data_IF_755605833243
#
_entry.id   IF_755605833243
#
_cell.length_a   1.000
_cell.length_b   1.000
_cell.length_c   1.000
_cell.angle_alpha   90.00
_cell.angle_beta   90.00
_cell.angle_gamma   90.00
#
_symmetry.space_group_name_H-M   'P 1'
#
loop_
_entity.id
_entity.type
_entity.pdbx_description
1 polymer ?
#
# COMPACT_ATOMS: atom_id res chain seq x y z
N UNK A 1 24.29 -27.85 20.99
CA UNK A 1 23.15 -27.64 21.61
C UNK A 1 22.23 -27.64 20.43
N UNK A 2 21.36 -28.46 19.74
CA UNK A 2 20.15 -27.99 17.85
C UNK A 2 20.25 -26.53 18.62
N UNK A 3 19.96 -25.67 17.59
CA UNK A 3 19.39 -24.02 17.99
C UNK A 3 18.29 -24.40 18.25
N UNK A 4 17.24 -24.33 19.37
CA UNK A 4 16.07 -24.22 19.56
C UNK A 4 15.59 -22.95 19.51
N UNK A 5 14.30 -22.11 18.24
CA UNK A 5 14.11 -21.24 18.46
C UNK A 5 12.90 -21.31 19.39
N UNK A 6 12.65 -20.17 19.53
CA UNK A 6 11.32 -19.61 20.27
C UNK A 6 10.38 -18.85 18.98
N UNK A 7 10.73 -18.72 18.17
CA UNK A 7 9.93 -18.49 16.78
C UNK A 7 10.60 -18.92 15.52
N UNK A 8 9.65 -19.27 14.61
CA UNK A 8 10.55 -18.89 13.23
C UNK A 8 9.24 -18.28 12.63
N UNK A 9 9.57 -17.30 11.73
CA UNK A 9 9.14 -16.78 10.99
C UNK A 9 8.93 -17.16 9.18
N UNK A 10 8.50 -17.68 8.56
CA UNK A 10 8.72 -17.80 7.26
C UNK A 10 7.94 -16.76 6.39
N UNK A 11 8.81 -16.30 5.63
CA UNK A 11 8.73 -14.87 4.60
C UNK A 11 8.88 -13.80 5.05
N UNK A 12 10.09 -13.14 4.79
CA UNK A 12 10.19 -11.58 4.70
C UNK A 12 9.92 -10.64 4.47
N UNK A 13 8.57 -10.74 3.60
CA UNK A 13 8.05 -9.77 3.58
C UNK A 13 7.64 -8.53 5.05
N UNK A 14 6.82 -7.21 5.01
CA UNK A 14 7.15 -6.58 5.84
C UNK A 14 6.29 -6.97 6.84
N UNK A 15 5.43 -7.65 7.07
CA UNK A 15 4.35 -8.42 7.85
C UNK A 15 5.19 -9.48 8.62
N UNK A 16 6.18 -10.15 7.62
CA UNK A 16 6.92 -11.53 8.74
C UNK A 16 7.71 -10.54 9.21
N UNK A 17 8.34 -9.54 8.98
CA UNK A 17 9.10 -8.73 9.37
C UNK A 17 8.85 -8.30 10.59
N UNK A 18 7.57 -7.60 10.30
CA UNK A 18 7.09 -6.86 11.72
C UNK A 18 7.09 -7.66 12.99
N UNK A 19 6.60 -8.52 12.59
CA UNK A 19 6.15 -9.97 13.55
C UNK A 19 7.66 -10.44 14.06
N UNK A 20 8.99 -10.47 13.24
CA UNK A 20 10.37 -10.70 13.99
C UNK A 20 10.91 -9.60 14.40
N UNK A 21 10.79 -8.14 14.45
CA UNK A 21 10.99 -7.50 15.04
C UNK A 21 10.51 -7.62 16.85
N UNK A 22 9.17 -7.68 16.23
CA UNK A 22 8.55 -7.56 17.81
C UNK A 22 8.81 -8.52 18.68
N UNK A 23 9.19 -9.84 18.43
CA UNK A 23 9.55 -11.35 18.89
C UNK A 23 10.94 -11.13 19.63
N UNK A 24 12.05 -10.43 18.33
CA UNK A 24 12.91 -10.39 19.07
C UNK A 24 13.11 -9.27 19.96
N UNK A 25 12.37 -8.46 19.70
CA UNK A 25 12.09 -6.75 20.85
C UNK A 25 12.22 -7.80 22.38
N UNK A 26 11.22 -8.53 22.31
CA UNK A 26 11.22 -8.97 23.08
C UNK A 26 11.50 -10.14 23.98
N UNK A 27 13.24 -10.18 23.39
CA UNK A 27 14.10 -11.12 24.00
C UNK A 27 13.76 -12.76 23.54
N UNK A 28 13.24 -12.96 22.45
CA UNK A 28 12.89 -14.39 21.98
C UNK A 28 13.77 -14.16 20.70
N UNK A 29 14.50 -15.66 20.65
CA UNK A 29 14.97 -16.06 19.82
C UNK A 29 14.41 -16.61 18.75
N UNK A 30 14.51 -15.97 17.64
CA UNK A 30 13.68 -15.96 16.02
C UNK A 30 14.50 -16.32 14.92
N UNK A 31 14.27 -17.10 14.42
CA UNK A 31 14.72 -17.24 12.60
C UNK A 31 13.61 -17.15 11.68
N UNK A 32 14.43 -15.76 10.92
CA UNK A 32 13.58 -16.05 9.65
C UNK A 32 14.10 -16.65 8.18
N UNK A 33 13.05 -17.11 7.69
CA UNK A 33 13.35 -17.71 6.04
C UNK A 33 12.57 -17.31 5.38
N UNK A 34 13.74 -17.44 4.38
CA UNK A 34 12.54 -16.23 2.78
C UNK A 34 13.73 -17.17 1.84
N UNK A 35 12.41 -17.33 1.08
CA UNK A 35 13.08 -18.36 -0.15
C UNK A 35 13.77 -17.50 -1.17
N UNK A 36 13.25 -16.40 -1.52
CA UNK A 36 14.20 -15.48 -2.25
C UNK A 36 15.32 -15.10 -2.22
N UNK A 37 16.45 -14.72 -2.59
CA UNK A 37 17.75 -14.45 -2.21
C UNK A 37 17.73 -13.26 -1.10
N UNK A 38 16.69 -12.31 -1.32
CA UNK A 38 16.92 -10.79 -0.96
C UNK A 38 15.72 -10.55 0.32
N UNK A 39 15.74 -10.08 1.34
CA UNK A 39 14.51 -10.01 2.70
C UNK A 39 13.68 -9.38 1.47
N UNK A 40 11.93 -8.77 2.16
CA UNK A 40 11.47 -7.93 1.33
C UNK A 40 9.85 -8.10 1.43
N UNK A 41 9.90 -9.12 0.37
CA UNK A 41 8.57 -9.35 -0.14
C UNK A 41 8.14 -8.62 -1.08
N UNK A 42 7.13 -7.89 -1.36
CA UNK A 42 6.70 -6.81 -2.04
C UNK A 42 7.39 -5.71 -1.47
N UNK A 43 8.27 -5.41 -1.00
CA UNK A 43 8.76 -3.83 -0.27
C UNK A 43 10.73 -4.02 -1.08
N UNK A 44 10.65 -4.78 -2.36
CA UNK A 44 12.22 -4.88 -2.82
C UNK A 44 12.06 -3.94 -3.79
N UNK A 45 13.74 -3.19 -4.45
CA UNK A 45 13.81 -2.58 -5.01
C UNK A 45 14.94 -3.04 -5.81
N UNK A 46 14.95 -3.12 -7.33
CA UNK A 46 15.94 -3.53 -8.03
C UNK A 46 16.17 -3.13 -9.29
N UNK A 47 17.35 -3.29 -9.92
CA UNK A 47 17.52 -2.72 -11.36
C UNK A 47 16.97 -3.93 -12.46
N UNK A 48 15.60 -3.42 -12.69
CA UNK A 48 14.89 -4.36 -14.07
C UNK A 48 14.93 -3.90 -15.12
N UNK A 49 15.41 -2.68 -15.21
CA UNK A 49 15.67 -2.10 -16.47
C UNK A 49 16.72 -1.97 -17.19
N UNK A 50 17.15 -0.67 -16.88
CA UNK A 50 18.64 -0.80 -17.47
C UNK A 50 19.72 -0.11 -16.12
N UNK A 51 21.02 -0.30 -16.15
CA UNK A 51 21.76 -0.03 -15.27
C UNK A 51 21.65 1.27 -14.36
N UNK A 52 21.75 1.22 -13.46
CA UNK A 52 21.12 3.09 -12.81
C UNK A 52 19.75 3.27 -12.55
N UNK A 53 18.89 2.49 -13.13
CA UNK A 53 17.62 3.20 -12.70
C UNK A 53 17.23 1.63 -11.63
N UNK A 54 17.05 2.52 -10.12
CA UNK A 54 16.05 1.51 -9.39
C UNK A 54 14.27 1.61 -9.56
N UNK A 55 13.80 0.33 -9.11
CA UNK A 55 13.08 0.47 -9.57
C UNK A 55 11.94 -0.48 -8.27
N UNK A 56 10.90 0.69 -8.06
CA UNK A 56 10.36 -0.66 -7.01
C UNK A 56 9.49 -2.42 -7.41
N UNK A 57 10.17 -3.30 -6.96
CA UNK A 57 9.25 -4.59 -7.19
C UNK A 57 7.76 -4.84 -7.19
N UNK A 58 7.32 -4.23 -6.21
CA UNK A 58 5.97 -3.80 -6.30
C UNK A 58 5.35 -2.91 -5.76
N UNK A 59 5.79 -2.87 -4.34
CA UNK A 59 5.12 -1.19 -3.49
C UNK A 59 6.09 -0.51 -3.28
N UNK A 60 5.58 0.74 -4.32
CA UNK A 60 6.36 2.36 -4.22
C UNK A 60 5.95 3.18 -3.31
N UNK A 61 4.62 3.50 -3.02
CA UNK A 61 4.10 4.34 -2.24
C UNK A 61 3.70 4.09 -0.93
N UNK A 62 3.98 4.55 0.42
CA UNK A 62 3.90 4.02 1.78
C UNK A 62 2.96 5.16 2.52
N UNK A 63 1.72 5.47 2.19
CA UNK A 63 1.03 6.36 3.13
C UNK A 63 0.37 5.61 4.28
N UNK A 64 0.74 4.13 4.28
CA UNK A 64 0.02 3.68 5.34
C UNK A 64 1.78 3.61 6.06
N UNK A 65 2.39 3.38 6.00
CA UNK A 65 3.97 3.10 6.75
C UNK A 65 4.08 4.70 8.10
N UNK A 66 3.74 5.57 7.20
CA UNK A 66 3.41 6.65 8.09
C UNK A 66 2.79 7.02 9.15
N UNK A 67 1.84 6.20 9.05
CA UNK A 67 -0.21 5.86 10.00
C UNK A 67 0.51 5.18 10.91
N UNK A 68 1.16 4.07 10.30
CA UNK A 68 0.92 2.40 11.26
C UNK A 68 1.36 2.60 12.58
N UNK A 69 0.99 2.55 13.78
CA UNK A 69 1.52 2.40 15.33
C UNK A 69 2.46 1.82 15.12
N UNK A 70 2.51 0.50 14.20
CA UNK A 70 3.88 -0.38 14.44
C UNK A 70 5.02 0.41 13.52
N UNK A 71 5.29 1.01 12.60
CA UNK A 71 6.18 2.16 12.34
C UNK A 71 6.33 3.04 12.88
N UNK A 72 5.43 4.01 13.63
CA UNK A 72 5.80 4.76 14.71
C UNK A 72 6.41 4.70 16.03
N UNK A 73 6.48 3.20 16.16
CA UNK A 73 6.88 2.67 17.60
C UNK A 73 8.40 2.22 16.80
N UNK A 74 7.91 1.80 15.49
CA UNK A 74 9.61 1.16 15.50
C UNK A 74 10.72 2.30 14.81
N UNK A 75 10.03 3.71 14.43
CA UNK A 75 10.95 4.65 13.84
C UNK A 75 11.64 4.40 12.96
N UNK A 76 11.04 4.32 11.66
CA UNK A 76 11.81 4.43 10.67
C UNK A 76 12.97 5.25 10.18
N UNK A 77 12.83 6.71 10.76
CA UNK A 77 13.71 7.48 10.58
C UNK A 77 15.01 7.91 11.32
N UNK A 78 14.77 7.23 12.57
CA UNK A 78 15.94 7.04 13.51
C UNK A 78 16.24 5.67 12.93
N UNK A 79 16.19 5.12 12.15
CA UNK A 79 17.13 3.77 11.45
C UNK A 79 17.38 4.19 10.28
N UNK A 80 17.65 5.56 9.80
CA UNK A 80 17.88 5.87 8.76
C UNK A 80 17.12 5.72 7.02
N UNK A 81 15.90 5.40 7.50
CA UNK A 81 14.80 5.86 6.25
C UNK A 81 14.21 6.81 6.24
N UNK A 82 14.37 7.54 5.53
CA UNK A 82 13.62 8.88 5.20
C UNK A 82 12.05 8.26 3.83
N UNK A 83 11.30 9.00 4.67
CA UNK A 83 10.09 9.21 3.71
C UNK A 83 9.66 10.53 3.05
N UNK A 84 9.78 10.60 1.63
CA UNK A 84 9.67 11.81 1.20
C UNK A 84 8.46 11.78 0.24
N UNK A 85 7.78 12.51 0.05
CA UNK A 85 6.65 12.73 -0.56
C UNK A 85 7.03 13.72 -1.89
N UNK A 86 5.93 14.27 -2.83
CA UNK A 86 6.39 14.81 -4.18
C UNK A 86 5.65 16.06 -3.81
N UNK A 87 5.39 17.39 -4.41
CA UNK A 87 4.52 18.20 -4.45
C UNK A 87 3.12 17.78 -4.42
N UNK A 88 2.66 17.35 -5.06
CA UNK A 88 1.45 16.34 -5.15
C UNK A 88 0.98 15.27 -5.22
N UNK A 89 0.69 14.92 -3.93
CA UNK A 89 0.34 13.45 -3.25
C UNK A 89 0.28 12.77 -4.25
N UNK A 90 -0.90 12.84 -4.90
CA UNK A 90 -1.46 12.15 -6.30
C UNK A 90 -2.59 12.73 -7.09
N UNK A 91 -2.13 12.55 -8.14
CA UNK A 91 -3.18 13.17 -9.92
C UNK A 91 -4.54 12.40 -10.50
N UNK A 92 -5.37 12.76 -10.90
CA UNK A 92 -5.98 12.09 -11.73
C UNK A 92 -6.25 12.98 -12.67
N UNK A 93 -5.66 12.42 -14.41
CA UNK A 93 -5.53 13.21 -14.98
C UNK A 93 -6.98 13.28 -16.07
N UNK A 94 -7.56 14.20 -16.38
CA UNK A 94 -8.80 13.91 -17.71
C UNK A 94 -8.47 14.50 -18.70
N UNK A 95 -9.24 13.99 -20.06
CA UNK A 95 -9.11 14.59 -21.34
C UNK A 95 -8.95 16.26 -21.22
N UNK A 96 -7.78 16.40 -22.43
CA UNK A 96 -8.26 17.86 -22.78
C UNK A 96 -7.09 18.70 -22.21
N UNK A 97 -6.51 17.88 -20.98
CA UNK A 97 -4.78 18.29 -20.33
C UNK A 97 -5.40 19.31 -19.01
N UNK A 98 -6.94 18.46 -18.71
CA UNK A 98 -7.44 19.07 -16.96
C UNK A 98 -6.86 18.02 -16.14
N UNK A 99 -7.10 17.89 -15.36
CA UNK A 99 -6.89 16.70 -14.12
C UNK A 99 -6.76 17.59 -12.58
N UNK A 100 -7.60 16.83 -11.53
CA UNK A 100 -7.83 16.76 -10.22
C UNK A 100 -6.49 16.17 -9.06
N UNK A 101 -5.99 17.08 -8.32
CA UNK A 101 -5.05 16.69 -7.63
C UNK A 101 -5.60 16.70 -6.10
N UNK A 102 -4.55 15.81 -5.35
CA UNK A 102 -4.59 15.95 -3.91
C UNK A 102 -3.19 16.22 -3.47
N UNK A 103 -3.20 17.27 -2.64
CA UNK A 103 -2.00 18.33 -1.98
C UNK A 103 -2.17 18.10 -0.25
N UNK A 104 -1.37 17.85 -0.12
CA UNK A 104 -1.38 17.82 1.57
C UNK A 104 -1.73 18.83 2.38
N UNK A 105 -2.97 19.64 2.02
CA UNK A 105 -3.58 20.64 2.39
C UNK A 105 -5.08 20.31 1.86
N UNK A 106 -5.80 20.17 2.61
CA UNK A 106 -7.21 20.04 2.60
C UNK A 106 -7.52 20.91 2.16
N UNK A 107 -7.51 22.62 2.57
CA UNK A 107 -8.10 23.37 2.10
C UNK A 107 -7.55 23.94 0.27
N UNK A 108 -6.14 23.54 0.27
CA UNK A 108 -5.77 23.93 -1.46
C UNK A 108 -6.55 22.71 -2.29
N UNK A 109 -6.65 21.71 -2.07
CA UNK A 109 -7.14 20.70 -2.74
C UNK A 109 -8.86 20.88 -2.83
N UNK A 110 -9.58 21.56 -2.16
CA UNK A 110 -10.45 22.37 -1.75
C UNK A 110 -10.83 23.12 -2.82
N UNK A 111 -9.95 24.18 -2.68
CA UNK A 111 -10.22 25.35 -3.77
C UNK A 111 -9.66 25.35 -5.66
N UNK A 112 -8.74 24.28 -5.20
CA UNK A 112 -8.70 24.07 -6.68
C UNK A 112 -10.08 22.59 -7.29
N UNK A 113 -10.69 22.65 -6.36
CA UNK A 113 -12.11 21.83 -6.95
C UNK A 113 -13.11 22.74 -7.27
N UNK A 114 -12.83 23.97 -6.93
CA UNK A 114 -13.68 24.88 -7.19
C UNK A 114 -15.56 24.48 -6.59
N UNK A 115 -16.06 24.29 -7.39
CA UNK A 115 -17.42 24.02 -7.24
C UNK A 115 -17.97 23.39 -5.89
N UNK A 116 -16.83 22.04 -5.95
CA UNK A 116 -17.41 21.11 -4.94
C UNK A 116 -16.19 20.69 -3.84
N UNK A 117 -15.36 22.50 -3.85
CA UNK A 117 -14.23 22.29 -2.38
C UNK A 117 -15.37 22.32 -1.43
N UNK A 118 -16.38 22.85 -1.01
CA UNK A 118 -17.06 23.01 0.06
C UNK A 118 -17.40 21.40 0.13
N UNK A 119 -18.06 20.73 -0.46
CA UNK A 119 -18.61 18.94 -0.17
C UNK A 119 -17.32 18.50 -0.10
N UNK A 120 -16.06 19.04 -1.02
CA UNK A 120 -14.89 18.27 -0.31
C UNK A 120 -14.48 18.50 1.42
N UNK A 121 -13.97 19.61 1.34
CA UNK A 121 -13.75 19.74 3.03
C UNK A 121 -14.61 19.14 3.81
N UNK A 122 -16.02 19.26 3.51
CA UNK A 122 -16.91 18.61 4.90
C UNK A 122 -16.55 17.29 4.91
N UNK A 123 -16.15 16.78 3.65
CA UNK A 123 -16.10 15.69 3.76
C UNK A 123 -14.74 14.98 4.60
N UNK A 124 -13.22 15.52 3.50
CA UNK A 124 -12.16 15.36 3.85
C UNK A 124 -11.55 16.12 5.39
N UNK A 125 -12.40 16.95 5.79
CA UNK A 125 -11.77 17.80 7.11
C UNK A 125 -12.05 16.89 8.28
N UNK A 126 -13.06 16.31 8.22
CA UNK A 126 -12.66 16.03 10.19
C UNK A 126 -12.07 14.36 10.07
N UNK A 127 -12.36 13.96 8.55
CA UNK A 127 -11.43 12.55 8.70
C UNK A 127 -9.78 12.78 8.87
N UNK A 128 -9.17 13.66 8.19
CA UNK A 128 -7.79 14.39 8.54
C UNK A 128 -7.41 14.63 9.57
N UNK A 129 -8.54 15.47 10.38
CA UNK A 129 -8.42 15.81 11.77
C UNK A 129 -8.24 14.74 12.38
N UNK A 130 -8.71 13.71 12.20
CA UNK A 130 -8.85 12.10 13.30
C UNK A 130 -7.95 11.35 12.81
N UNK A 131 -7.23 11.42 11.28
CA UNK A 131 -6.64 9.98 10.77
C UNK A 131 -5.90 9.26 11.64
N UNK A 132 -4.91 9.70 12.99
CA UNK A 132 -4.31 8.85 13.55
C UNK A 132 -5.25 7.45 14.58
N UNK A 133 -6.54 8.39 14.40
CA UNK A 133 -7.84 7.71 15.58
C UNK A 133 -8.26 6.39 14.43
N UNK A 134 -8.76 7.19 13.19
CA UNK A 134 -9.01 6.08 11.95
C UNK A 134 -7.93 5.39 11.45
N UNK A 135 -6.65 5.17 11.86
CA UNK A 135 -5.69 4.59 11.35
C UNK A 135 -5.88 3.58 12.50
N UNK A 136 -5.73 3.92 13.70
CA UNK A 136 -5.85 2.85 15.05
C UNK A 136 -7.48 2.05 14.69
N UNK A 137 -8.14 2.52 14.19
CA UNK A 137 -8.95 1.74 14.00
C UNK A 137 -8.94 0.35 13.11
N UNK A 138 -8.61 1.23 11.61
CA UNK A 138 -8.79 0.18 10.63
C UNK A 138 -7.48 -1.25 10.76
N UNK A 139 -6.53 -0.48 11.39
CA UNK A 139 -5.30 -1.19 12.01
C UNK A 139 -5.40 -2.06 13.35
N UNK A 140 -6.29 -2.09 14.00
CA UNK A 140 -6.48 -2.76 15.32
C UNK A 140 -6.98 -4.03 14.77
N UNK A 141 -7.12 -5.31 16.02
CA UNK A 141 -7.72 -6.11 15.83
C UNK A 141 -9.14 -5.96 16.18
N UNK A 142 -10.28 -5.97 15.29
CA UNK A 142 -11.29 -5.96 15.53
C UNK A 142 -12.56 -5.93 16.67
N UNK A 143 -11.99 -6.98 17.55
CA UNK A 143 -12.70 -7.03 18.64
C UNK A 143 -11.50 -6.31 19.89
N UNK A 144 -11.23 -5.26 19.75
CA UNK A 144 -10.39 -3.97 20.40
C UNK A 144 -11.27 -2.65 20.23
N UNK A 145 -12.77 -2.19 20.63
CA UNK A 145 -13.14 -0.94 19.75
C UNK A 145 -11.92 -0.16 20.18
N UNK A 146 -12.00 1.38 19.54
CA UNK A 146 -11.33 2.37 19.52
C UNK A 146 -11.45 2.61 21.07
N UNK A 147 -10.41 2.99 21.68
CA UNK A 147 -10.50 3.47 22.98
C UNK A 147 -11.27 4.87 23.55
N UNK A 148 -11.62 5.87 22.18
CA UNK A 148 -12.30 6.73 22.07
C UNK A 148 -13.16 7.11 20.69
N UNK A 149 -14.34 7.23 20.80
CA UNK A 149 -15.14 7.83 19.26
C UNK A 149 -14.63 8.92 19.29
N UNK A 150 -13.56 9.77 18.14
CA UNK A 150 -13.62 10.83 17.32
C UNK A 150 -15.05 11.42 16.81
N UNK A 151 -14.68 12.66 16.69
CA UNK A 151 -15.92 13.09 15.77
C UNK A 151 -15.56 12.96 14.34
N UNK A 152 -14.23 12.37 13.84
CA UNK A 152 -14.10 11.94 12.65
C UNK A 152 -14.81 10.37 12.34
N UNK A 153 -14.60 9.89 13.17
CA UNK A 153 -14.84 8.22 12.93
C UNK A 153 -16.48 8.10 12.84
N UNK A 154 -17.09 8.75 13.36
CA UNK A 154 -18.72 8.90 12.81
C UNK A 154 -19.03 9.26 11.48
N UNK A 155 -18.44 10.60 10.49
CA UNK A 155 -18.61 10.34 9.53
C UNK A 155 -17.59 9.26 8.97
N UNK A 156 -16.78 8.74 8.95
CA UNK A 156 -15.92 7.71 7.99
C UNK A 156 -17.05 6.25 8.09
N UNK A 157 -17.11 5.91 9.61
CA UNK A 157 -18.61 4.71 9.79
C UNK A 157 -19.76 5.12 8.95
N UNK A 158 -20.21 5.85 8.86
CA UNK A 158 -21.42 6.22 8.34
C UNK A 158 -20.69 6.11 6.67
N UNK A 159 -20.53 6.86 6.25
CA UNK A 159 -19.65 6.82 4.65
C UNK A 159 -18.67 5.50 4.31
N UNK A 160 -18.14 5.13 4.98
CA UNK A 160 -16.93 3.82 4.93
C UNK A 160 -18.16 2.41 4.48
N UNK A 161 -19.40 2.42 5.15
CA UNK A 161 -20.58 1.49 4.79
C UNK A 161 -21.33 1.95 3.69
N UNK A 162 -20.74 2.57 2.64
CA UNK A 162 -21.45 3.11 1.02
C UNK A 162 -20.12 3.02 0.14
N UNK A 163 -20.75 2.41 -1.06
CA UNK A 163 -20.01 2.38 -2.22
C UNK A 163 -19.26 3.99 -2.65
N UNK A 164 -18.11 3.76 -3.03
CA UNK A 164 -17.55 4.82 -4.00
C UNK A 164 -18.80 5.71 -4.80
N UNK A 165 -19.34 4.69 -5.53
CA UNK A 165 -20.57 5.42 -6.27
C UNK A 165 -21.54 6.29 -5.88
N UNK A 166 -22.09 5.24 -3.99
CA UNK A 166 -22.47 6.31 -3.15
C UNK A 166 -22.49 7.68 -2.72
N UNK A 167 -20.56 7.37 -2.70
CA UNK A 167 -20.05 9.00 -2.15
C UNK A 167 -19.84 9.71 -3.07
N UNK A 168 -19.30 9.53 -3.96
CA UNK A 168 -19.65 10.38 -5.47
C UNK A 168 -20.33 10.82 -6.07
N UNK A 169 -21.57 10.75 -5.60
CA UNK A 169 -23.37 11.66 -6.25
C UNK A 169 -23.00 12.78 -5.07
N UNK A 170 -21.98 13.14 -4.65
CA UNK A 170 -21.63 14.51 -3.43
C UNK A 170 -21.23 15.42 -4.25
N UNK A 171 -20.75 15.34 -5.29
CA UNK A 171 -19.74 15.91 -6.12
C UNK A 171 -20.06 16.39 -7.43
N UNK A 172 -20.61 17.64 -8.08
CA UNK A 172 -20.89 17.54 -9.56
C UNK A 172 -20.19 18.14 -10.58
N UNK A 173 -18.75 17.97 -10.32
CA UNK A 173 -17.52 18.07 -11.39
C UNK A 173 -17.09 16.60 -11.71
N UNK A 174 -16.81 16.21 -12.70
CA UNK A 174 -15.86 15.26 -13.45
C UNK A 174 -14.39 15.51 -12.30
N UNK A 175 -14.16 16.22 -12.00
CA UNK A 175 -13.23 16.15 -11.28
C UNK A 175 -12.86 15.52 -10.20
N UNK A 176 -14.10 16.09 -9.46
CA UNK A 176 -14.14 15.90 -7.87
C UNK A 176 -14.51 14.18 -8.06
N UNK A 177 -15.25 13.79 -8.81
CA UNK A 177 -15.47 12.62 -8.55
C UNK A 177 -14.41 11.46 -9.24
N UNK A 178 -13.65 11.56 -10.17
CA UNK A 178 -12.80 11.35 -10.84
C UNK A 178 -11.76 10.99 -9.87
N UNK A 179 -11.38 11.97 -9.35
CA UNK A 179 -9.87 11.93 -7.79
C UNK A 179 -10.44 10.51 -7.18
N UNK A 180 -12.11 11.21 -6.58
CA UNK A 180 -12.29 9.67 -4.95
C UNK A 180 -12.20 8.51 -5.83
N UNK A 181 -12.40 8.54 -7.17
CA UNK A 181 -12.59 6.99 -8.16
C UNK A 181 -11.33 6.39 -8.15
N UNK A 182 -10.24 7.26 -8.50
CA UNK A 182 -8.92 6.79 -8.29
C UNK A 182 -8.46 6.22 -7.24
N UNK A 183 -8.71 6.80 -6.35
CA UNK A 183 -8.33 6.49 -4.85
C UNK A 183 -9.12 4.58 -4.53
N UNK A 184 -10.39 4.87 -4.62
CA UNK A 184 -11.17 4.01 -4.66
C UNK A 184 -10.90 2.94 -5.74
N UNK A 185 -10.71 2.79 -6.43
CA UNK A 185 -10.51 1.79 -7.22
C UNK A 185 -8.70 0.91 -6.64
N UNK A 186 -8.16 1.47 -6.17
CA UNK A 186 -7.25 0.50 -5.25
C UNK A 186 -7.83 -0.47 -3.96
N UNK A 187 -9.36 -0.82 -4.03
CA UNK A 187 -10.05 -1.60 -3.67
C UNK A 187 -10.15 -2.81 -4.58
N UNK A 188 -9.64 -2.66 -6.17
CA UNK A 188 -10.02 -3.93 -6.38
C UNK A 188 -11.09 -4.44 -7.13
N UNK A 189 -12.54 -4.22 -6.44
CA UNK A 189 -13.96 -4.06 -6.69
C UNK A 189 -14.28 -2.99 -7.47
N UNK A 190 -15.58 -2.85 -7.92
CA UNK A 190 -16.15 -2.56 -8.50
C UNK A 190 -16.69 -1.49 -7.68
N UNK A 191 -16.47 -0.19 -8.17
CA UNK A 191 -17.12 1.22 -7.66
C UNK A 191 -18.21 1.14 -7.16
N UNK A 192 -19.54 0.38 -7.48
CA UNK A 192 -20.79 0.37 -6.87
C UNK A 192 -20.44 -0.52 -4.99
N UNK A 193 -19.20 -1.39 -4.82
CA UNK A 193 -19.60 -2.21 -3.89
C UNK A 193 -19.52 -1.43 -2.79
N UNK A 194 -19.86 -2.18 -1.64
CA UNK A 194 -19.47 -1.38 -0.28
C UNK A 194 -18.41 -0.82 0.55
N UNK A 195 -17.21 -1.74 0.47
CA UNK A 195 -16.02 -1.46 1.01
C UNK A 195 -15.09 -0.47 0.08
N UNK A 196 -15.56 -0.37 -1.12
CA UNK A 196 -14.72 0.81 -1.98
C UNK A 196 -14.83 2.22 -1.63
N UNK A 197 -15.88 2.53 -0.87
CA UNK A 197 -16.33 3.92 -0.39
C UNK A 197 -14.87 4.37 0.82
N UNK A 198 -14.86 2.84 2.03
CA UNK A 198 -14.30 3.31 2.94
C UNK A 198 -12.52 3.31 2.22
N UNK A 199 -11.86 2.35 1.21
CA UNK A 199 -10.74 2.39 0.87
C UNK A 199 -10.43 3.67 -0.02
N UNK A 200 -11.66 4.38 -0.45
CA UNK A 200 -11.16 5.95 -1.34
C UNK A 200 -11.27 6.86 -0.43
N UNK A 201 -12.03 6.79 1.09
CA UNK A 201 -11.75 8.06 1.66
C UNK A 201 -10.66 7.88 2.66
N UNK A 202 -10.33 6.45 3.00
CA UNK A 202 -9.04 6.07 3.91
C UNK A 202 -7.70 6.50 2.74
N UNK A 203 -7.43 6.24 1.93
CA UNK A 203 -6.59 6.37 1.38
C UNK A 203 -6.10 7.96 1.06
N UNK A 204 -7.29 8.76 0.55
CA UNK A 204 -7.61 10.38 0.29
C UNK A 204 -6.78 11.02 1.63
N UNK A 205 -7.55 10.66 2.63
CA UNK A 205 -7.32 11.04 4.77
C UNK A 205 -5.77 10.71 4.73
N UNK A 206 -5.06 9.59 4.07
CA UNK A 206 -3.86 9.85 4.49
C UNK A 206 -3.34 10.69 3.86
N UNK A 207 -3.00 10.36 2.37
CA UNK A 207 -2.25 11.82 1.95
C UNK A 207 -2.91 13.05 2.21
N UNK A 208 -3.86 13.27 2.54
CA UNK A 208 -3.52 14.78 3.64
C UNK A 208 -3.11 14.84 5.24
N UNK A 209 -3.20 14.05 5.47
CA UNK A 209 -2.56 13.79 7.00
C UNK A 209 -1.26 13.33 7.11
N UNK A 210 -1.07 12.66 6.06
CA UNK A 210 0.45 11.56 6.44
C UNK A 210 1.47 12.02 4.85
N UNK A 211 0.77 12.52 4.17
CA UNK A 211 1.30 11.83 2.60
C UNK A 211 1.14 10.67 1.98
N UNK A 212 1.71 10.94 0.57
CA UNK A 212 1.88 9.92 -0.42
C UNK A 212 3.54 9.47 -0.39
N UNK A 213 4.20 9.26 0.61
CA UNK A 213 5.16 9.19 0.27
C UNK A 213 6.32 7.83 -0.14
N UNK A 214 7.18 7.77 -0.98
CA UNK A 214 7.77 7.00 -1.30
C UNK A 214 9.40 6.80 -0.05
N UNK A 215 10.14 5.63 -0.11
CA UNK A 215 11.11 5.53 0.78
C UNK A 215 12.40 5.94 -0.08
N UNK A 216 13.06 7.11 0.29
CA UNK A 216 14.35 7.59 -0.72
C UNK A 216 15.27 5.99 -0.34
N UNK A 217 16.00 6.15 -1.55
CA UNK A 217 16.93 4.66 -2.20
C UNK A 217 15.97 3.74 -2.67
N UNK A 218 14.83 3.76 -2.43
CA UNK A 218 13.76 2.28 -2.77
C UNK A 218 12.88 1.87 -1.67
N UNK A 219 11.70 1.28 -1.78
CA UNK A 219 10.93 0.42 -0.69
C UNK A 219 11.96 -0.53 0.03
N UNK A 220 12.80 -1.46 -0.81
CA UNK A 220 13.64 -1.81 0.49
C UNK A 220 14.31 -1.40 1.38
N UNK A 221 14.58 -0.30 1.59
CA UNK A 221 15.21 0.61 2.61
C UNK A 221 14.45 0.40 4.07
N UNK A 222 13.32 0.03 3.79
CA UNK A 222 12.28 0.17 5.01
C UNK A 222 12.37 -1.43 5.46
N UNK A 223 12.29 -2.45 4.34
CA UNK A 223 12.80 -3.88 4.81
C UNK A 223 13.71 -4.09 5.55
N UNK A 224 14.88 -3.71 4.51
CA UNK A 224 16.18 -3.81 5.36
C UNK A 224 16.36 -3.50 6.37
N UNK A 225 16.26 -2.33 6.85
CA UNK A 225 16.19 -1.30 8.28
C UNK A 225 15.26 -2.65 9.52
N UNK A 226 14.49 -3.08 8.85
CA UNK A 226 13.68 -4.24 9.90
C UNK A 226 14.42 -5.69 10.19
N UNK A 227 15.02 -6.06 8.59
CA UNK A 227 16.01 -7.17 8.87
C UNK A 227 17.10 -6.59 9.75
N UNK A 228 18.38 -5.30 9.80
CA UNK A 228 18.93 -5.22 10.56
C UNK A 228 18.39 -5.03 11.99
N UNK A 229 17.09 -4.80 12.44
CA UNK A 229 16.77 -4.84 13.63
C UNK A 229 16.62 -6.47 13.98
N UNK A 230 15.93 -6.81 13.49
CA UNK A 230 15.89 -8.25 13.98
C UNK A 230 17.62 -8.79 14.47
N UNK A 231 18.43 -8.61 13.42
CA UNK A 231 19.78 -9.27 13.69
C UNK A 231 20.73 -8.76 14.44
N UNK A 232 20.39 -7.51 15.01
CA UNK A 232 20.89 -6.72 15.68
C UNK A 232 20.14 -6.91 17.34
N UNK A 233 19.31 -7.72 17.30
CA UNK A 233 18.59 -8.12 18.35
C UNK A 233 18.88 -9.66 18.84
N UNK A 234 19.45 -10.15 17.90
CA UNK A 234 20.28 -11.61 17.93
C UNK A 234 19.12 -12.47 17.08
N UNK A 235 18.35 -11.88 16.52
CA UNK A 235 17.68 -13.00 15.72
C UNK A 235 18.24 -13.37 14.49
N UNK A 236 18.21 -14.57 13.65
CA UNK A 236 18.93 -15.22 12.38
C UNK A 236 17.85 -14.74 11.25
N UNK A 237 18.18 -14.46 10.32
CA UNK A 237 17.67 -14.39 8.81
C UNK A 237 18.50 -15.48 7.84
N UNK A 238 17.38 -16.24 7.35
CA UNK A 238 18.55 -17.24 6.28
C UNK A 238 17.40 -16.93 4.71
N UNK A 239 17.97 -16.47 3.65
CA UNK A 239 17.80 -16.25 3.00
C UNK A 239 18.10 -17.15 1.34
N UNK A 240 16.85 -17.40 0.55
CA UNK A 240 17.09 -18.52 -0.68
C UNK A 240 16.73 -19.93 -0.22
N UNK A 241 16.07 -19.44 0.91
CA UNK A 241 15.25 -21.48 0.95
C UNK A 241 13.83 -21.36 1.59
N UNK A 242 13.19 -21.72 0.06
CA UNK A 242 12.04 -22.07 0.18
C UNK A 242 11.66 -23.23 0.75
N UNK A 243 10.64 -23.14 1.97
CA UNK A 243 10.12 -24.35 2.93
C UNK A 243 8.84 -24.17 2.09
N UNK A 244 9.05 -25.25 1.72
CA UNK A 244 7.96 -26.23 1.14
C UNK A 244 7.04 -27.38 1.83
N UNK A 245 7.53 -27.63 3.32
CA UNK A 245 6.66 -28.66 4.48
C UNK A 245 7.14 -28.08 5.54
N UNK A 246 6.69 -28.08 6.40
CA UNK A 246 6.44 -27.43 8.07
C UNK A 246 7.69 -28.73 8.40
N UNK A 247 7.83 -30.12 8.33
CA UNK A 247 8.70 -30.87 8.12
C UNK A 247 10.25 -30.66 7.89
N UNK A 248 10.30 -29.36 7.32
CA UNK A 248 11.69 -28.94 7.38
C UNK A 248 11.79 -27.97 8.15
N UNK A 249 11.37 -27.55 9.04
CA UNK A 249 11.87 -26.00 10.06
C UNK A 249 12.45 -26.89 11.08
N UNK A 250 13.26 -26.23 11.80
CA UNK A 250 14.04 -26.88 12.90
C UNK A 250 12.62 -26.71 13.97
N UNK A 251 13.28 -26.81 15.00
CA UNK A 251 12.06 -27.00 16.58
C UNK A 251 12.37 -25.76 16.85
N UNK A 252 10.54 -25.55 17.48
CA UNK A 252 10.37 -24.13 18.00
C UNK A 252 8.69 -23.99 18.56
N UNK A 253 8.94 -23.17 19.03
CA UNK A 253 7.46 -23.04 19.98
C UNK A 253 6.63 -22.72 19.45
N UNK A 254 7.15 -22.14 18.19
CA UNK A 254 5.62 -21.32 17.42
C UNK A 254 5.90 -21.03 15.70
N UNK A 255 5.52 -21.19 15.11
CA UNK A 255 5.66 -21.21 13.49
C UNK A 255 4.84 -19.92 13.13
N UNK A 256 5.06 -18.93 12.74
CA UNK A 256 4.47 -17.48 11.72
C UNK A 256 4.49 -17.74 10.66
N UNK A 257 3.36 -17.62 9.86
CA UNK A 257 3.40 -18.57 8.05
C UNK A 257 3.39 -16.90 7.37
N UNK A 258 3.93 -15.78 7.09
CA UNK A 258 3.73 -14.95 6.20
C UNK A 258 3.66 -15.14 4.62
N UNK A 259 2.64 -16.04 4.31
CA UNK A 259 2.44 -16.70 3.43
C UNK A 259 1.44 -16.85 2.52
N UNK A 260 0.88 -16.90 1.64
CA UNK A 260 -0.38 -16.59 0.71
C UNK A 260 -0.77 -18.19 1.23
N UNK A 261 -2.35 -17.99 1.40
CA UNK A 261 -3.26 -19.34 1.73
C UNK A 261 -3.36 -20.45 0.85
N UNK A 262 -2.65 -20.36 -0.25
CA UNK A 262 -2.24 -21.63 -1.47
C UNK A 262 -0.99 -22.20 -0.29
N UNK A 263 -0.25 -21.36 -0.18
CA UNK A 263 1.60 -21.61 -0.18
C UNK A 263 0.74 -22.70 1.41
N UNK A 264 0.37 -22.05 2.51
CA UNK A 264 0.30 -22.60 3.67
C UNK A 264 -0.68 -24.39 3.58
N UNK A 265 -1.35 -23.92 2.92
CA UNK A 265 -2.31 -25.45 2.51
C UNK A 265 -1.18 -26.57 1.66
N UNK A 266 -0.07 -25.95 0.59
CA UNK A 266 0.58 -26.88 0.23
C UNK A 266 2.01 -27.27 1.31
N UNK A 267 2.19 -26.52 2.09
CA UNK A 267 3.26 -26.58 3.25
C UNK A 267 2.77 -27.77 4.55
N UNK A 268 1.27 -27.27 4.95
CA UNK A 268 0.83 -27.84 6.50
C UNK A 268 -0.40 -28.24 5.82
N UNK A 269 -0.97 -28.37 4.77
CA UNK A 269 -2.15 -29.07 4.17
C UNK A 269 -2.95 -30.03 5.46
N UNK A 270 -1.92 -31.18 5.52
CA UNK A 270 -1.80 -32.63 6.49
C UNK A 270 -2.19 -32.22 7.97
N UNK A 271 -2.06 -31.18 8.24
CA UNK A 271 -1.73 -31.06 9.95
C UNK A 271 -2.68 -29.93 10.18
N UNK A 272 -3.36 -29.38 9.31
CA UNK A 272 -4.32 -28.44 9.69
C UNK A 272 -5.38 -29.09 10.08
N UNK A 273 -6.62 -28.43 10.60
CA UNK A 273 -7.82 -29.11 11.22
C UNK A 273 -8.55 -28.78 9.73
N UNK A 274 -9.65 -30.29 9.31
CA UNK A 274 -10.35 -30.16 8.18
C UNK A 274 -11.24 -28.92 7.76
N UNK A 275 -12.06 -28.32 8.88
CA UNK A 275 -12.90 -27.07 8.84
C UNK A 275 -11.87 -25.78 7.93
N UNK A 276 -10.52 -25.56 8.65
CA UNK A 276 -9.80 -24.77 8.03
C UNK A 276 -9.02 -24.77 7.09
N UNK A 277 -8.69 -26.11 6.80
CA UNK A 277 -8.27 -25.95 5.84
C UNK A 277 -9.09 -25.86 4.27
N UNK A 278 -10.53 -26.45 4.44
CA UNK A 278 -11.81 -26.01 3.55
C UNK A 278 -12.14 -24.88 3.38
N UNK A 279 -11.96 -23.78 4.68
CA UNK A 279 -12.03 -21.76 4.29
C UNK A 279 -10.75 -21.95 3.72
N UNK A 280 -9.44 -22.30 3.50
CA UNK A 280 -8.44 -21.96 2.55
C UNK A 280 -8.44 -22.22 1.74
N UNK A 281 -9.26 -23.57 1.34
CA UNK A 281 -9.38 -23.65 -0.31
C UNK A 281 -10.37 -23.48 -0.62
N UNK A 282 -11.52 -22.62 -0.12
CA UNK A 282 -12.43 -21.98 -0.24
C UNK A 282 -12.22 -20.01 -0.72
N UNK A 283 -10.77 -19.99 0.14
CA UNK A 283 -10.02 -18.35 -0.40
C UNK A 283 -10.47 -17.68 -1.82
N UNK A 284 -11.28 -16.73 -1.96
CA UNK A 284 -10.93 -15.92 -3.46
C UNK A 284 -9.52 -15.10 -3.18
N UNK A 285 -8.80 -14.79 -4.42
CA UNK A 285 -7.67 -14.25 -4.33
C UNK A 285 -8.28 -13.30 -5.09
N UNK A 286 -8.10 -12.04 -5.24
CA UNK A 286 -8.48 -10.77 -6.48
C UNK A 286 -7.78 -11.34 -7.60
N UNK A 287 -8.06 -10.16 -8.15
CA UNK A 287 -7.63 -9.97 -9.98
C UNK A 287 -6.09 -9.53 -9.97
N UNK A 288 -5.39 -10.29 -10.95
CA UNK A 288 -4.14 -10.24 -11.29
C UNK A 288 -4.04 -8.94 -11.65
N UNK A 289 -2.57 -8.58 -11.89
CA UNK A 289 -2.01 -7.26 -11.62
C UNK A 289 -1.21 -7.42 -12.99
N UNK A 290 -0.94 -6.64 -13.81
CA UNK A 290 0.04 -6.36 -14.58
C UNK A 290 0.91 -5.51 -14.62
N UNK A 291 2.31 -5.11 -14.20
CA UNK A 291 3.31 -4.06 -14.16
C UNK A 291 4.37 -3.82 -15.18
N UNK A 292 4.65 -2.87 -15.36
CA UNK A 292 5.08 -2.21 -16.59
C UNK A 292 6.29 -1.66 -15.97
N UNK A 293 7.71 -1.71 -15.63
CA UNK A 293 8.96 -0.55 -15.18
C UNK A 293 9.29 0.33 -16.61
N UNK A 294 9.55 1.28 -16.57
CA UNK A 294 10.13 1.99 -17.66
C UNK A 294 11.22 2.92 -17.14
N UNK A 295 12.20 2.67 -17.82
CA UNK A 295 13.37 3.52 -17.54
C UNK A 295 13.45 4.86 -19.27
N UNK A 296 13.19 5.96 -18.24
CA UNK A 296 12.93 7.32 -18.81
C UNK A 296 13.87 8.22 -19.04
N UNK A 297 14.48 8.62 -20.65
CA UNK A 297 15.43 9.82 -21.18
C UNK A 297 14.84 10.95 -20.52
N UNK A 298 13.56 11.02 -19.66
CA UNK A 298 13.43 12.48 -19.21
C UNK A 298 12.06 11.90 -18.98
N UNK A 299 11.34 13.48 -17.92
CA UNK A 299 10.01 13.20 -16.75
C UNK A 299 9.03 13.17 -18.61
N UNK A 300 8.23 12.98 -17.57
CA UNK A 300 6.81 12.13 -18.68
C UNK A 300 6.27 13.36 -19.21
N UNK A 301 6.18 14.07 -20.09
CA UNK A 301 5.52 14.91 -21.11
C UNK A 301 4.09 15.42 -20.09
N UNK A 302 3.26 15.09 -19.65
CA UNK A 302 1.96 15.89 -19.22
C UNK A 302 1.53 16.83 -19.94
N UNK A 303 0.14 17.10 -20.35
CA UNK A 303 -0.22 18.04 -20.50
C UNK A 303 -0.55 18.94 -19.49
N UNK A 304 -0.65 18.32 -18.24
CA UNK A 304 -0.88 19.27 -16.70
C UNK A 304 0.18 19.44 -15.92
N UNK A 305 0.48 20.38 -15.30
CA UNK A 305 1.99 20.76 -14.65
C UNK A 305 1.90 19.79 -13.12
N UNK A 306 0.77 19.98 -12.81
CA UNK A 306 0.38 19.08 -11.42
C UNK A 306 0.27 17.54 -11.91
N UNK A 307 0.51 17.66 -12.72
CA UNK A 307 0.55 15.62 -12.81
C UNK A 307 2.02 15.52 -12.99
N UNK A 308 3.02 16.44 -13.32
CA UNK A 308 4.59 16.30 -13.51
C UNK A 308 5.25 16.77 -11.80
N UNK A 309 4.17 16.97 -11.13
CA UNK A 309 4.56 17.31 -9.91
C UNK A 309 3.98 16.16 -9.11
N UNK A 310 3.28 15.08 -9.29
CA UNK A 310 2.63 14.30 -8.64
C UNK A 310 3.55 13.14 -8.26
N UNK A 311 3.51 12.77 -7.37
CA UNK A 311 4.52 10.96 -7.04
C UNK A 311 3.59 10.23 -7.84
N UNK A 312 2.50 9.93 -7.73
CA UNK A 312 1.27 8.84 -7.85
C UNK A 312 0.03 9.68 -8.95
N UNK A 313 -0.27 9.24 -9.95
CA UNK A 313 -1.48 8.96 -10.98
C UNK A 313 -2.17 7.92 -10.68
N UNK A 314 -3.28 8.35 -11.15
CA UNK A 314 -4.42 7.23 -11.34
C UNK A 314 -5.01 7.38 -12.89
N UNK A 315 -4.96 6.66 -13.88
CA UNK A 315 -5.14 6.98 -15.22
C UNK A 315 -6.46 5.89 -15.24
N UNK A 316 -7.58 6.14 -16.32
CA UNK A 316 -8.64 5.46 -16.48
C UNK A 316 -9.48 6.85 -16.53
N UNK A 317 -9.56 7.97 -16.74
CA UNK A 317 -10.56 9.19 -17.17
C UNK A 317 -11.36 9.10 -15.97
N UNK A 318 -12.82 9.45 -16.46
CA UNK A 318 -13.88 9.80 -15.64
C UNK A 318 -13.96 9.14 -14.55
N UNK A 319 -14.95 9.20 -13.36
CA UNK A 319 -15.22 8.17 -12.95
C UNK A 319 -16.58 6.98 -13.46
N UNK A 320 -17.01 7.25 -14.43
CA UNK A 320 -17.35 6.55 -15.06
C UNK A 320 -16.94 5.18 -15.65
N UNK A 321 -15.92 5.75 -16.52
CA UNK A 321 -14.71 5.12 -17.19
C UNK A 321 -14.10 3.90 -16.42
N UNK A 322 -13.77 4.78 -15.34
CA UNK A 322 -12.73 3.86 -13.65
C UNK A 322 -14.20 2.81 -13.53
N UNK A 323 -14.99 2.99 -13.20
CA UNK A 323 -16.33 2.23 -12.82
C UNK A 323 -16.68 1.03 -13.44
N UNK A 324 -16.85 1.33 -15.10
CA UNK A 324 -16.46 0.10 -15.89
C UNK A 324 -15.39 -0.55 -16.22
N UNK A 325 -14.22 0.08 -16.08
CA UNK A 325 -12.88 -1.01 -16.21
C UNK A 325 -13.22 -1.78 -14.94
N UNK A 326 -13.44 -1.32 -13.90
CA UNK A 326 -13.52 -2.47 -12.46
C UNK A 326 -15.05 -3.10 -12.80
N UNK A 327 -15.99 -2.76 -13.18
CA UNK A 327 -16.55 -3.96 -13.13
C UNK A 327 -16.51 -4.79 -14.27
N UNK A 328 -15.79 -4.41 -15.40
CA UNK A 328 -15.54 -5.40 -16.34
C UNK A 328 -14.68 -6.79 -15.64
N UNK A 329 -12.90 -5.90 -15.07
CA UNK A 329 -12.45 -7.00 -14.35
C UNK A 329 -13.05 -7.83 -13.33
N UNK A 330 -13.92 -7.51 -12.54
CA UNK A 330 -14.70 -8.36 -11.61
C UNK A 330 -15.76 -9.12 -12.16
N UNK A 331 -15.91 -9.06 -13.88
CA UNK A 331 -16.99 -9.91 -14.41
C UNK A 331 -15.60 -10.99 -15.10
N UNK A 332 -14.46 -10.51 -14.82
CA UNK A 332 -13.62 -12.05 -15.26
C UNK A 332 -13.18 -11.49 -16.85
N UNK A 333 -13.15 -10.12 -17.13
CA UNK A 333 -13.30 -9.53 -18.37
C UNK A 333 -11.87 -8.43 -18.75
N UNK A 334 -11.21 -8.30 -19.42
CA UNK A 334 -10.30 -6.94 -19.88
C UNK A 334 -11.27 -5.91 -20.69
N UNK A 335 -11.00 -4.96 -19.57
CA UNK A 335 -11.55 -3.44 -20.16
C UNK A 335 -10.95 -3.15 -21.40
N UNK A 336 -11.22 -2.39 -22.58
CA UNK A 336 -11.08 -1.98 -23.49
C UNK A 336 -9.77 -0.94 -23.15
N UNK A 337 -10.31 0.14 -21.79
CA UNK A 337 -9.63 0.89 -21.43
C UNK A 337 -9.13 0.94 -19.81
N UNK A 338 -8.13 0.12 -19.56
CA UNK A 338 -7.87 -0.26 -18.17
C UNK A 338 -7.59 0.79 -16.94
N UNK A 339 -8.16 0.66 -15.57
CA UNK A 339 -7.68 1.97 -14.91
C UNK A 339 -5.91 0.92 -14.69
N UNK A 340 -5.30 2.29 -14.68
CA UNK A 340 -4.04 2.19 -14.29
C UNK A 340 -2.87 3.31 -13.50
N UNK A 341 -2.73 2.61 -12.08
CA UNK A 341 -1.93 2.92 -11.28
C UNK A 341 -0.72 3.21 -11.74
N UNK A 342 -0.13 4.92 -11.80
CA UNK A 342 1.51 5.03 -12.04
C UNK A 342 2.10 5.38 -10.92
N UNK A 343 3.48 5.15 -10.78
CA UNK A 343 4.39 6.03 -9.50
C UNK A 343 5.33 6.49 -10.35
N UNK A 344 5.85 7.80 -9.95
CA UNK A 344 7.03 8.55 -10.48
C UNK A 344 7.81 9.03 -9.56
N UNK A 345 8.04 7.58 -8.89
CA UNK A 345 9.32 8.20 -7.69
C UNK A 345 10.39 9.21 -7.36
N UNK A 346 10.82 9.49 -9.06
CA UNK A 346 11.91 10.14 -8.89
C UNK A 346 11.60 11.30 -9.13
N UNK A 347 10.25 11.83 -8.83
CA UNK A 347 9.88 13.47 -8.92
C UNK A 347 10.01 13.94 -7.01
N UNK A 348 9.54 12.66 -6.63
CA UNK A 348 10.05 12.98 -4.67
C UNK A 348 11.37 12.30 -4.39
N UNK A 349 12.26 11.16 -5.29
CA UNK A 349 13.83 10.80 -4.64
C UNK A 349 13.94 10.84 -6.02
N UNK A 350 15.19 11.73 -6.45
CA UNK A 350 15.99 12.09 -7.88
C UNK A 350 17.26 11.16 -8.02
N UNK A 351 17.26 9.98 -6.89
CA UNK A 351 18.32 9.15 -6.58
C UNK A 351 17.90 7.91 -7.48
N UNK A 352 16.96 7.81 -8.21
CA UNK A 352 16.14 6.36 -8.51
C UNK A 352 16.44 6.33 -10.04
N UNK A 353 17.28 6.84 -10.68
CA UNK A 353 17.75 6.98 -12.23
C UNK A 353 18.95 8.11 -11.92
N UNK A 354 20.05 7.68 -13.24
CA UNK A 354 20.59 8.66 -13.86
C UNK A 354 20.13 9.91 -13.69
N UNK A 355 20.88 11.02 -13.82
CA UNK A 355 20.62 12.77 -14.31
C UNK A 355 19.94 13.18 -14.81
N UNK A 356 18.78 13.80 -14.76
CA UNK A 356 17.62 14.13 -16.11
C UNK A 356 17.13 12.79 -16.63
N UNK A 357 17.43 11.61 -16.00
CA UNK A 357 16.35 10.49 -16.34
C UNK A 357 15.50 10.11 -15.49
N UNK A 358 14.39 9.47 -15.50
CA UNK A 358 13.37 9.33 -14.43
C UNK A 358 13.39 7.59 -14.74
N UNK A 359 12.25 7.41 -13.43
CA UNK A 359 11.64 5.79 -13.65
C UNK A 359 10.44 6.16 -13.43
N UNK A 360 9.70 5.13 -14.38
CA UNK A 360 8.22 4.98 -13.93
C UNK A 360 7.71 3.41 -14.02
N UNK A 361 6.39 3.31 -13.06
CA UNK A 361 5.81 1.89 -13.27
C UNK A 361 4.46 2.56 -12.98
N UNK A 362 3.91 1.56 -13.94
CA UNK A 362 2.32 1.98 -14.59
C UNK A 362 1.68 -0.23 -14.16
#
# INVERSE_FOLDING_TARGET
>A
MPDDFDAIVVGSGPNGLAAAVTLTAAGLRVLVIEGAATVGGGCRTEKLTLPGFWHDVCSAAHPLAMASPFFRQFGLAARGVRLVSAPVEFAQPLDGGRAAVVTRSVTETAERLGADGRAYRRLFGPLTDDAAALTELLLSPIRRPPARVTPGLVPFSMNGLRSAAGIARRFRTPEARALLSGAAAHGMLPLTSVPTGAVGLMLTTLAHAFGWPVAEGGSARITQAMADAVTAAGGRIETGHWVRSLAELPPARAVLLDVTPRALLAMAGGQLPVGYRDALRRFRYGAGVCKVDFALAGPVPWLNDSCRQAGTLHLGGTFEEIAAAEAAVAAGRHPDAPYVLITQPGVADPSRAPAGCQTLWA
#
